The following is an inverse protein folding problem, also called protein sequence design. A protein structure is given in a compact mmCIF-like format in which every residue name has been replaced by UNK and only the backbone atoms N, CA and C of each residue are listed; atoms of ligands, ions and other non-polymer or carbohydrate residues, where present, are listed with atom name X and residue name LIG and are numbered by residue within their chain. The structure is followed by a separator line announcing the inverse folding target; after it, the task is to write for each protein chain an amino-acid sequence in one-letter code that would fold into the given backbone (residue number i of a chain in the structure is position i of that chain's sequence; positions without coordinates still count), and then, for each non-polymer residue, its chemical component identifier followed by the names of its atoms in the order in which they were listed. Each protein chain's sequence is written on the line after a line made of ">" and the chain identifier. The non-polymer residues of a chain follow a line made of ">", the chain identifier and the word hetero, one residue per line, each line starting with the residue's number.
data_IF_984436948677
#
_entry.id   IF_984436948677
#
_cell.length_a   1.000
_cell.length_b   1.000
_cell.length_c   1.000
_cell.angle_alpha   90.00
_cell.angle_beta   90.00
_cell.angle_gamma   90.00
#
_symmetry.space_group_name_H-M   'P 1'
#
loop_
_entity.id
_entity.type
_entity.pdbx_description
1 polymer ?
#
# COMPACT_ATOMS: atom_id res chain seq x y z
N UNK A 1 -4.22 -39.04 15.58
CA UNK A 1 -3.95 -37.82 16.79
C UNK A 1 -3.04 -37.35 15.68
N UNK A 2 -3.19 -36.35 14.55
CA UNK A 2 -2.40 -34.88 14.72
C UNK A 2 -1.81 -34.70 15.28
N UNK A 3 -0.08 -34.33 14.52
CA UNK A 3 0.24 -32.56 13.55
C UNK A 3 0.69 -32.17 15.04
N UNK A 4 2.41 -32.03 14.37
CA UNK A 4 2.60 -30.08 14.55
C UNK A 4 4.41 -30.38 14.15
N UNK A 5 4.74 -31.53 13.54
CA UNK A 5 6.22 -31.13 13.39
C UNK A 5 6.38 -30.79 11.84
N UNK A 6 5.54 -30.93 10.56
CA UNK A 6 5.76 -29.90 9.74
C UNK A 6 5.34 -28.57 9.09
N UNK A 7 4.90 -27.97 10.35
CA UNK A 7 5.00 -26.38 9.96
C UNK A 7 5.61 -25.29 10.68
N UNK A 8 6.88 -25.93 11.28
CA UNK A 8 8.02 -25.01 11.69
C UNK A 8 9.32 -25.23 10.52
N UNK A 9 8.53 -25.41 9.26
CA UNK A 9 9.55 -25.17 8.00
C UNK A 9 9.18 -23.94 7.02
N UNK A 10 7.91 -23.67 6.90
CA UNK A 10 7.62 -22.51 6.27
C UNK A 10 8.08 -21.01 6.66
N UNK A 11 8.38 -20.82 8.40
CA UNK A 11 8.37 -19.77 8.78
C UNK A 11 9.95 -19.39 8.98
N UNK A 12 10.98 -20.12 8.14
CA UNK A 12 12.04 -20.01 8.39
C UNK A 12 13.01 -19.09 7.35
N UNK A 13 12.02 -17.76 6.90
CA UNK A 13 12.70 -16.58 6.16
C UNK A 13 13.70 -15.81 6.89
N UNK A 14 15.10 -16.36 7.00
CA UNK A 14 15.93 -14.70 7.90
C UNK A 14 15.47 -13.56 7.32
N UNK A 15 15.41 -12.66 8.26
CA UNK A 15 15.00 -11.36 8.35
C UNK A 15 16.20 -10.39 7.89
N UNK A 16 16.87 -10.78 6.77
CA UNK A 16 17.76 -9.59 6.24
C UNK A 16 17.35 -8.31 6.53
N UNK A 17 17.67 -7.92 7.62
CA UNK A 17 17.25 -6.36 8.16
C UNK A 17 17.17 -5.42 7.62
N UNK A 18 16.19 -5.37 6.91
CA UNK A 18 15.91 -3.99 5.67
C UNK A 18 14.21 -4.06 5.90
N UNK A 19 13.24 -4.53 6.29
CA UNK A 19 11.91 -4.12 6.33
C UNK A 19 11.68 -3.90 7.27
N UNK A 20 11.28 -2.89 8.06
CA UNK A 20 10.64 -3.13 9.71
C UNK A 20 9.37 -2.42 8.71
N UNK A 21 8.22 -3.72 9.02
CA UNK A 21 7.27 -3.76 9.19
C UNK A 21 6.06 -2.48 9.86
N UNK A 22 4.68 -2.23 9.06
CA UNK A 22 3.82 -1.59 9.72
C UNK A 22 3.10 -1.69 10.95
N UNK A 23 3.61 -1.97 12.41
CA UNK A 23 3.07 -2.73 13.33
C UNK A 23 1.48 -1.77 14.03
N UNK A 24 1.37 -0.18 13.63
CA UNK A 24 0.79 0.28 14.16
C UNK A 24 -1.01 -0.41 13.96
N UNK A 25 -1.65 -0.58 14.43
CA UNK A 25 -3.11 -1.09 14.00
C UNK A 25 -3.81 -0.53 13.26
N UNK A 26 -4.11 1.05 13.41
CA UNK A 26 -4.66 2.13 13.32
C UNK A 26 -4.34 2.87 12.08
N UNK A 27 -3.34 2.27 11.54
CA UNK A 27 -1.95 2.60 10.83
C UNK A 27 -1.85 2.09 9.71
N UNK A 28 -1.97 0.59 10.03
CA UNK A 28 -2.38 -0.97 8.92
C UNK A 28 -3.77 -0.38 8.30
N UNK A 29 -4.70 -0.31 9.13
CA UNK A 29 -6.11 0.38 8.67
C UNK A 29 -6.08 1.47 7.81
N UNK A 30 -5.35 2.24 7.85
CA UNK A 30 -5.90 3.61 7.76
C UNK A 30 -4.87 3.33 6.02
N UNK A 31 -3.98 2.88 5.42
CA UNK A 31 -3.23 2.28 5.12
C UNK A 31 -4.15 1.13 3.89
N UNK A 32 -4.36 0.21 4.39
CA UNK A 32 -5.40 -0.46 3.81
C UNK A 32 -6.82 0.05 2.74
N UNK A 33 -7.48 0.88 3.81
CA UNK A 33 -8.61 1.52 3.38
C UNK A 33 -8.04 2.91 2.40
N UNK A 34 -6.46 3.33 2.04
CA UNK A 34 -6.06 4.15 1.20
C UNK A 34 -5.80 3.35 0.16
N UNK A 35 -5.56 2.07 -0.68
CA UNK A 35 -5.04 1.33 -1.25
C UNK A 35 -6.50 0.75 -1.54
N UNK A 36 -8.22 0.38 -1.00
CA UNK A 36 -8.84 -0.44 -1.27
C UNK A 36 -9.99 0.94 -1.81
N UNK A 37 -9.65 2.29 -1.06
CA UNK A 37 -10.37 3.54 -1.99
C UNK A 37 -10.15 3.23 -2.80
N UNK A 38 -8.56 3.66 -3.49
CA UNK A 38 -8.02 3.59 -4.76
C UNK A 38 -8.43 2.92 -5.65
N UNK A 39 -8.42 1.57 -5.44
CA UNK A 39 -9.00 0.74 -6.31
C UNK A 39 -9.96 0.56 -6.86
N UNK A 40 -11.37 1.16 -5.81
CA UNK A 40 -12.70 1.37 -5.91
C UNK A 40 -12.91 2.37 -7.14
N UNK A 41 -11.93 3.26 -6.78
CA UNK A 41 -12.78 4.38 -7.40
C UNK A 41 -11.55 4.85 -8.86
N UNK A 42 -10.53 4.34 -8.65
CA UNK A 42 -9.55 3.75 -10.23
C UNK A 42 -10.40 2.91 -11.18
N UNK A 43 -10.80 1.92 -10.77
CA UNK A 43 -11.33 0.78 -11.42
C UNK A 43 -12.83 -0.32 -10.93
N UNK A 44 -13.97 0.58 -11.06
CA UNK A 44 -14.88 0.19 -10.33
C UNK A 44 -15.54 -1.15 -10.85
N UNK A 45 -15.35 -1.16 -12.07
CA UNK A 45 -16.09 -2.22 -12.83
C UNK A 45 -14.80 -3.72 -12.91
N UNK A 46 -13.83 -3.39 -12.33
CA UNK A 46 -12.85 -4.60 -11.92
C UNK A 46 -12.21 -5.03 -13.49
N UNK A 47 -12.02 -4.15 -14.41
CA UNK A 47 -11.50 -4.34 -16.03
C UNK A 47 -10.18 -4.61 -16.09
N UNK A 48 -10.06 -3.70 -15.19
CA UNK A 48 -8.05 -2.80 -15.29
C UNK A 48 -7.06 -4.08 -14.55
N UNK A 49 -7.22 -5.23 -15.04
CA UNK A 49 -6.13 -6.20 -14.12
C UNK A 49 -4.84 -5.68 -13.47
N UNK A 50 -3.93 -5.36 -14.86
CA UNK A 50 -2.76 -4.87 -14.55
C UNK A 50 -2.42 -3.61 -13.70
N UNK A 51 -4.01 -2.70 -13.56
CA UNK A 51 -4.16 -1.67 -12.58
C UNK A 51 -4.02 -2.23 -10.97
N UNK A 52 -4.83 -3.13 -10.99
CA UNK A 52 -5.14 -3.50 -9.62
C UNK A 52 -3.82 -4.28 -8.96
N UNK A 53 -3.10 -5.30 -9.90
CA UNK A 53 -1.67 -5.81 -9.83
C UNK A 53 -0.39 -4.53 -9.81
N UNK A 54 -0.85 -3.42 -9.73
CA UNK A 54 0.55 -2.02 -9.10
C UNK A 54 -0.13 -1.68 -8.34
N UNK A 55 -1.27 -1.48 -7.97
CA UNK A 55 -1.94 -1.13 -6.58
C UNK A 55 -1.84 -1.70 -5.74
N UNK A 56 -1.60 -3.41 -5.71
CA UNK A 56 -1.62 -4.79 -4.61
C UNK A 56 0.11 -4.73 -5.01
N UNK A 57 0.74 -4.27 -5.56
CA UNK A 57 2.39 -4.22 -5.31
C UNK A 57 2.50 -2.83 -4.71
N UNK A 58 2.26 -1.91 -5.07
CA UNK A 58 2.55 -0.65 -3.88
C UNK A 58 1.67 -0.81 -2.61
N UNK A 59 0.51 -1.44 -2.25
CA UNK A 59 0.12 -2.00 -1.14
C UNK A 59 1.21 -2.68 -0.35
N UNK A 60 1.60 -3.84 -0.54
CA UNK A 60 2.63 -4.95 0.15
C UNK A 60 3.68 -4.21 0.30
N UNK A 61 4.73 -3.30 -0.53
CA UNK A 61 5.43 -2.12 -0.10
C UNK A 61 5.27 -1.27 1.03
N UNK A 62 4.31 -0.48 0.86
CA UNK A 62 3.43 0.08 1.80
C UNK A 62 3.13 -0.50 3.49
N UNK A 63 3.13 -1.78 3.69
CA UNK A 63 2.69 -2.28 4.85
C UNK A 63 3.77 -3.44 5.40
N UNK A 64 5.15 -2.99 4.05
CA UNK A 64 5.76 -4.21 5.17
C UNK A 64 7.54 -2.62 5.12
N UNK A 65 7.40 -2.02 4.43
CA UNK A 65 8.33 -0.85 4.34
C UNK A 65 7.60 0.28 5.08
N UNK A 66 8.29 0.48 6.12
CA UNK A 66 8.32 1.40 7.39
C UNK A 66 9.04 2.61 6.67
N UNK A 67 8.54 4.05 6.12
CA UNK A 67 8.98 4.98 6.11
C UNK A 67 10.11 5.27 4.47
N UNK A 68 9.34 4.39 3.76
CA UNK A 68 10.03 4.50 2.30
C UNK A 68 9.65 6.03 1.52
N UNK A 69 10.67 6.79 1.87
CA UNK A 69 10.31 8.23 1.06
C UNK A 69 10.81 7.71 -0.69
N UNK A 70 11.45 6.75 -0.79
CA UNK A 70 11.01 5.79 -2.29
C UNK A 70 9.51 5.42 -2.72
N UNK A 71 8.88 4.97 -1.48
CA UNK A 71 7.72 4.40 -1.96
C UNK A 71 6.63 6.01 -2.24
N UNK A 72 6.82 6.71 -1.11
CA UNK A 72 6.05 7.98 -1.21
C UNK A 72 5.78 8.35 -2.52
N UNK A 73 7.57 8.73 -3.31
CA UNK A 73 7.79 9.79 -4.55
C UNK A 73 7.04 8.77 -5.33
N UNK A 74 6.64 7.47 -5.23
CA UNK A 74 6.81 6.66 -6.31
C UNK A 74 5.13 6.24 -6.10
N UNK A 75 4.37 6.76 -5.36
CA UNK A 75 2.65 6.85 -5.17
C UNK A 75 2.72 8.03 -5.85
N UNK A 76 2.96 9.35 -5.77
CA UNK A 76 2.81 10.59 -6.05
C UNK A 76 2.73 10.45 -7.47
N UNK A 77 3.86 10.05 -8.15
CA UNK A 77 4.14 10.00 -9.48
C UNK A 77 2.93 9.11 -10.32
N UNK A 78 3.12 7.64 -9.41
CA UNK A 78 1.32 6.44 -9.67
C UNK A 78 0.36 7.89 -9.85
N UNK A 79 -0.20 8.47 -9.07
CA UNK A 79 -1.77 9.24 -8.79
C UNK A 79 -1.30 10.49 -10.15
N UNK A 80 -0.59 10.82 -10.21
CA UNK A 80 -0.04 11.98 -11.08
C UNK A 80 -0.47 11.36 -12.50
N UNK A 81 0.50 10.31 -12.81
CA UNK A 81 -0.19 9.11 -14.01
C UNK A 81 -1.71 8.95 -13.87
N UNK A 82 -2.43 8.58 -12.95
CA UNK A 82 -3.76 7.95 -13.07
C UNK A 82 -4.59 9.03 -13.14
N UNK A 83 -4.42 10.47 -12.95
CA UNK A 83 -4.80 11.80 -13.52
C UNK A 83 -4.66 12.21 -15.06
N UNK A 84 -3.40 12.04 -15.30
CA UNK A 84 -3.21 12.23 -16.97
C UNK A 84 -3.41 10.94 -17.78
N UNK A 85 -3.62 10.07 -17.12
CA UNK A 85 -4.56 9.08 -17.97
C UNK A 85 -6.22 9.04 -17.96
N UNK A 86 -6.83 9.62 -17.13
CA UNK A 86 -8.36 10.15 -16.86
C UNK A 86 -8.69 8.48 -16.19
N UNK A 87 -7.90 7.89 -15.70
CA UNK A 87 -8.46 7.23 -14.87
C UNK A 87 -8.99 7.71 -13.93
N UNK A 88 -8.62 8.81 -12.93
CA UNK A 88 -9.53 8.99 -12.10
C UNK A 88 -9.76 10.75 -12.25
N UNK A 89 -10.36 11.38 -11.75
CA UNK A 89 -10.36 13.17 -11.47
C UNK A 89 -9.40 13.75 -11.11
N UNK A 90 -9.00 14.95 -11.47
CA UNK A 90 -8.14 15.65 -10.93
C UNK A 90 -8.22 16.39 -9.54
N UNK A 91 -9.47 16.38 -9.28
CA UNK A 91 -10.32 16.59 -8.09
C UNK A 91 -10.18 15.14 -6.95
N UNK A 92 -10.14 14.08 -7.60
CA UNK A 92 -9.70 12.82 -6.69
C UNK A 92 -8.53 12.32 -6.53
N UNK A 93 -7.44 12.83 -7.57
CA UNK A 93 -6.13 12.54 -7.64
C UNK A 93 -5.38 13.80 -6.54
N UNK A 94 -6.12 14.78 -6.13
CA UNK A 94 -6.00 16.07 -5.08
C UNK A 94 -6.19 15.75 -3.51
N UNK A 95 -7.68 14.64 -3.39
CA UNK A 95 -7.84 13.84 -2.40
C UNK A 95 -6.67 12.68 -1.78
N UNK A 96 -6.41 12.19 -2.88
CA UNK A 96 -5.42 10.66 -2.52
C UNK A 96 -4.37 11.31 -2.27
N UNK A 97 -3.76 12.64 -2.56
CA UNK A 97 -2.24 12.51 -2.49
C UNK A 97 -1.91 13.87 -1.08
N UNK A 98 -3.41 14.39 -0.64
CA UNK A 98 -3.75 14.78 1.11
C UNK A 98 -3.82 13.73 1.81
N UNK A 99 -4.74 12.48 1.36
CA UNK A 99 -4.40 11.73 2.50
C UNK A 99 -2.85 10.92 2.35
N UNK A 100 -2.52 10.90 1.26
CA UNK A 100 -1.47 10.02 1.19
C UNK A 100 -0.24 10.59 2.26
N UNK A 101 -0.64 12.28 1.72
CA UNK A 101 0.77 12.79 3.14
C UNK A 101 0.21 12.57 3.99
N UNK A 102 -1.12 12.95 4.25
CA UNK A 102 -1.25 12.79 5.76
C UNK A 102 -0.95 11.51 6.56
N UNK A 103 -1.14 10.44 5.53
CA UNK A 103 -1.28 9.05 6.02
C UNK A 103 0.12 8.76 6.57
N UNK A 104 1.19 9.25 5.70
CA UNK A 104 2.82 8.77 5.32
C UNK A 104 3.34 9.72 7.03
N UNK A 105 2.89 11.32 6.88
CA UNK A 105 3.43 12.37 8.00
C UNK A 105 2.55 11.70 9.72
N UNK A 106 1.28 11.23 9.84
CA UNK A 106 0.75 10.89 11.00
C UNK A 106 0.68 9.60 11.72
N UNK A 107 1.12 8.41 10.55
CA UNK A 107 1.02 7.44 11.39
C UNK A 107 1.81 6.05 10.42
N UNK A 108 2.21 6.44 9.21
CA UNK A 108 3.45 5.68 8.83
C UNK A 108 4.91 5.75 9.34
N UNK A 109 4.85 6.91 10.09
CA UNK A 109 6.16 7.37 10.31
C UNK A 109 6.48 7.49 11.67
N UNK A 110 5.43 7.42 12.60
CA UNK A 110 5.78 7.22 14.10
C UNK A 110 5.18 6.12 14.88
N UNK A 111 5.95 5.12 15.33
CA UNK A 111 6.21 4.28 15.82
C UNK A 111 6.03 4.69 17.22
#
# INVERSE_FOLDING_TARGET
>A
MRSTQFLLHIFNFRPTSMYTPLTNPLALDNAQQWFNDLITLADPDYLRSRLRHHIDAYRVQALNLHNSKSLFNQLIGFLDTLVACEVITPQLGREFNLRLIIGFESAWMTS
#
